data_IF_558953284861
#
_entry.id   IF_558953284861
#
_cell.length_a   1.000
_cell.length_b   1.000
_cell.length_c   1.000
_cell.angle_alpha   90.00
_cell.angle_beta   90.00
_cell.angle_gamma   90.00
#
_symmetry.space_group_name_H-M   'P 1'
#
loop_
_entity.id
_entity.type
_entity.pdbx_description
1 polymer ?
#
# COMPACT_ATOMS: atom_id res chain seq x y z
N UNK A 1 32.67 18.03 -10.51
CA UNK A 1 32.72 16.50 -10.20
C UNK A 1 31.80 16.31 -9.11
N UNK A 2 31.14 15.00 -9.61
CA UNK A 2 30.55 14.37 -8.68
C UNK A 2 31.15 13.98 -7.43
N UNK A 3 30.88 14.06 -6.27
CA UNK A 3 31.42 13.14 -5.07
C UNK A 3 30.95 11.25 -5.12
N UNK A 4 31.88 11.00 -4.84
CA UNK A 4 32.01 9.12 -5.10
C UNK A 4 30.48 8.86 -4.49
N UNK A 5 30.14 9.41 -3.59
CA UNK A 5 28.94 9.06 -2.56
C UNK A 5 27.55 9.38 -3.77
N UNK A 6 27.83 10.40 -4.32
CA UNK A 6 26.70 10.55 -5.54
C UNK A 6 26.67 9.70 -6.43
N UNK A 7 27.91 9.59 -6.96
CA UNK A 7 28.30 8.55 -8.17
C UNK A 7 27.74 6.80 -7.71
N UNK A 8 27.94 6.53 -6.44
CA UNK A 8 27.88 5.33 -5.51
C UNK A 8 26.00 5.18 -6.01
N UNK A 9 25.49 6.19 -5.22
CA UNK A 9 23.80 6.43 -5.41
C UNK A 9 23.26 6.29 -6.49
N UNK A 10 23.95 6.94 -7.45
CA UNK A 10 23.51 6.76 -8.88
C UNK A 10 23.68 5.23 -9.86
N UNK A 11 24.88 4.63 -9.13
CA UNK A 11 24.89 3.39 -9.40
C UNK A 11 23.84 2.47 -8.93
N UNK A 12 23.40 2.56 -7.44
CA UNK A 12 22.36 2.10 -6.77
C UNK A 12 21.04 2.13 -7.49
N UNK A 13 20.53 3.47 -7.92
CA UNK A 13 19.73 3.49 -9.13
C UNK A 13 19.34 2.61 -10.19
N UNK A 14 20.40 2.26 -11.09
CA UNK A 14 20.60 1.27 -11.96
C UNK A 14 19.97 -0.29 -11.62
N UNK A 15 18.60 -0.45 -12.14
CA UNK A 15 17.97 -1.71 -11.56
C UNK A 15 18.45 -2.89 -12.81
N UNK A 16 19.19 -3.59 -12.27
CA UNK A 16 19.66 -5.53 -12.79
C UNK A 16 18.63 -6.54 -12.06
N UNK A 17 19.20 -7.55 -12.78
CA UNK A 17 18.40 -8.70 -12.58
C UNK A 17 18.50 -9.13 -11.23
N UNK A 18 19.39 -9.14 -10.45
CA UNK A 18 19.75 -9.22 -9.01
C UNK A 18 18.99 -8.35 -8.27
N UNK A 19 18.83 -7.18 -8.20
CA UNK A 19 18.37 -6.15 -7.58
C UNK A 19 16.40 -6.03 -8.00
N UNK A 20 15.91 -6.34 -9.05
CA UNK A 20 14.75 -7.05 -9.42
C UNK A 20 14.52 -8.12 -8.60
N UNK A 21 15.04 -9.09 -8.58
CA UNK A 21 14.47 -10.88 -7.88
C UNK A 21 15.33 -10.30 -6.65
N UNK A 22 15.81 -9.59 -5.45
CA UNK A 22 15.86 -9.67 -4.73
C UNK A 22 14.87 -8.63 -3.71
N UNK A 23 14.35 -7.43 -4.67
CA UNK A 23 13.23 -6.71 -4.30
C UNK A 23 14.54 -5.53 -3.83
N UNK A 24 15.91 -5.06 -4.14
CA UNK A 24 16.43 -4.07 -3.62
C UNK A 24 16.08 -2.85 -3.89
N UNK A 25 16.38 -2.44 -3.16
CA UNK A 25 15.78 -0.41 -3.19
C UNK A 25 17.18 0.08 -3.12
N UNK A 26 16.53 1.71 -3.60
CA UNK A 26 18.50 2.54 -3.51
C UNK A 26 18.93 2.28 -2.23
N UNK A 27 20.84 2.57 -2.20
CA UNK A 27 21.25 2.29 -0.79
C UNK A 27 21.05 3.74 -0.09
N UNK A 28 19.74 3.44 0.30
CA UNK A 28 19.51 4.37 1.20
C UNK A 28 20.71 4.62 2.65
N UNK A 29 20.82 3.65 2.94
CA UNK A 29 22.36 3.69 4.45
C UNK A 29 23.33 4.66 3.77
N UNK A 30 23.42 5.18 2.39
CA UNK A 30 24.13 6.19 2.19
C UNK A 30 23.88 7.24 2.33
N UNK A 31 22.56 7.73 3.00
CA UNK A 31 22.49 9.01 3.00
C UNK A 31 23.13 9.53 4.29
N UNK A 32 22.74 8.19 5.23
CA UNK A 32 23.44 8.49 6.64
C UNK A 32 24.44 8.95 7.02
N UNK A 33 25.46 8.88 6.14
CA UNK A 33 27.42 9.44 5.79
C UNK A 33 27.08 10.56 4.59
N UNK A 34 25.84 10.87 4.19
CA UNK A 34 26.24 11.51 3.03
C UNK A 34 26.69 12.87 3.74
N UNK A 35 27.58 14.39 3.16
CA UNK A 35 27.43 15.27 3.33
C UNK A 35 26.51 16.25 2.92
N UNK A 36 25.82 17.24 3.19
CA UNK A 36 24.52 18.58 2.99
C UNK A 36 24.83 18.71 1.64
N UNK A 37 26.05 19.06 1.29
CA UNK A 37 26.51 18.88 -0.16
C UNK A 37 25.75 17.88 -0.94
N UNK A 38 26.13 16.22 -1.00
CA UNK A 38 26.10 15.44 -1.46
C UNK A 38 24.25 14.71 -0.93
N UNK A 39 23.51 15.19 0.32
CA UNK A 39 22.56 15.23 0.36
C UNK A 39 21.61 15.62 -0.91
N UNK A 40 22.11 17.33 -0.98
CA UNK A 40 21.31 18.61 -1.53
C UNK A 40 21.41 17.56 -3.23
N UNK A 41 22.60 17.43 -3.78
CA UNK A 41 23.03 16.84 -4.91
C UNK A 41 21.90 15.12 -5.35
N UNK A 42 21.66 14.35 -4.50
CA UNK A 42 21.08 13.11 -4.07
C UNK A 42 19.26 13.89 -4.55
N UNK A 43 18.90 14.97 -3.79
CA UNK A 43 17.70 15.55 -3.81
C UNK A 43 17.56 15.97 -5.40
N UNK A 44 18.46 16.99 -5.64
CA UNK A 44 18.44 17.26 -6.85
C UNK A 44 18.46 16.42 -8.05
N UNK A 45 19.06 15.43 -8.32
CA UNK A 45 18.72 14.46 -8.94
C UNK A 45 17.73 13.44 -9.02
N UNK A 46 16.39 13.58 -7.44
CA UNK A 46 15.19 12.79 -7.56
C UNK A 46 14.44 14.19 -8.36
N UNK A 47 14.45 15.03 -7.45
CA UNK A 47 13.17 15.92 -7.70
C UNK A 47 13.20 16.41 -9.50
N UNK A 48 14.29 16.34 -10.35
CA UNK A 48 14.37 16.56 -11.79
C UNK A 48 13.96 15.12 -12.45
N UNK A 49 14.05 13.86 -12.06
CA UNK A 49 13.10 12.60 -12.94
C UNK A 49 12.16 12.49 -12.44
N UNK A 50 11.49 13.15 -11.26
CA UNK A 50 9.66 12.65 -10.68
C UNK A 50 9.49 11.53 -10.09
N UNK A 51 8.67 11.22 -9.56
CA UNK A 51 8.45 9.86 -9.33
C UNK A 51 8.52 8.94 -9.90
N UNK A 52 9.33 8.07 -10.48
CA UNK A 52 8.96 7.12 -11.08
C UNK A 52 8.35 5.16 -10.60
N UNK A 53 8.99 5.40 -9.92
CA UNK A 53 8.83 4.15 -9.25
C UNK A 53 8.76 4.13 -7.08
N UNK A 54 8.49 2.99 -6.22
CA UNK A 54 8.70 3.20 -5.05
C UNK A 54 9.96 3.37 -4.33
N UNK A 55 10.78 3.01 -5.32
CA UNK A 55 12.66 3.50 -4.67
C UNK A 55 12.80 5.22 -4.57
N UNK A 56 12.30 5.64 -5.61
CA UNK A 56 12.07 7.33 -5.16
C UNK A 56 11.63 7.89 -4.46
N UNK A 57 10.05 7.08 -4.00
CA UNK A 57 9.21 7.69 -2.83
C UNK A 57 10.02 7.49 -1.45
N UNK A 58 10.85 6.57 -1.47
CA UNK A 58 11.71 5.63 -0.23
C UNK A 58 12.98 6.77 0.23
N UNK A 59 13.29 7.13 -1.23
CA UNK A 59 14.94 8.18 -0.83
C UNK A 59 14.26 9.37 -0.52
N UNK A 60 12.99 10.02 -1.06
CA UNK A 60 12.50 11.29 -1.13
C UNK A 60 12.18 11.30 0.59
N UNK A 61 11.33 10.43 0.90
CA UNK A 61 10.95 10.27 2.18
C UNK A 61 12.50 9.76 3.35
N UNK A 62 13.37 9.35 2.84
CA UNK A 62 14.81 9.18 4.21
C UNK A 62 15.44 10.40 3.78
N UNK A 63 15.54 10.74 2.82
CA UNK A 63 15.86 12.49 2.59
C UNK A 63 15.17 13.73 3.61
N UNK A 64 13.84 13.46 3.41
CA UNK A 64 13.21 14.08 4.50
C UNK A 64 13.22 15.69 4.76
N UNK A 65 13.86 15.94 4.08
CA UNK A 65 14.07 17.84 3.79
C UNK A 65 12.76 18.35 3.57
N UNK A 66 12.47 19.28 3.63
CA UNK A 66 11.09 20.27 3.98
C UNK A 66 10.83 19.61 2.32
N UNK A 67 11.39 20.12 0.95
CA UNK A 67 11.50 20.19 -0.11
C UNK A 67 11.07 18.97 -1.20
N UNK A 68 11.87 17.45 -0.10
CA UNK A 68 11.19 15.94 -0.78
C UNK A 68 10.09 15.22 0.19
N UNK A 69 9.90 15.97 1.48
CA UNK A 69 8.39 15.67 1.77
C UNK A 69 7.22 16.67 0.79
N UNK A 70 7.34 18.36 0.71
CA UNK A 70 6.33 18.98 -0.20
C UNK A 70 6.54 18.08 -1.77
N UNK A 71 7.17 17.12 -1.97
CA UNK A 71 7.02 16.83 -3.79
C UNK A 71 6.44 15.54 -3.24
N UNK A 72 6.59 14.68 -2.29
CA UNK A 72 5.76 13.68 -2.55
C UNK A 72 4.27 14.16 -1.75
N UNK A 73 4.29 14.85 -0.98
CA UNK A 73 2.72 15.68 -0.47
C UNK A 73 2.14 15.91 -1.82
N UNK A 74 2.21 17.06 -3.24
CA UNK A 74 1.58 16.92 -4.28
C UNK A 74 1.60 15.96 -5.39
N UNK A 75 2.32 15.05 -4.97
CA UNK A 75 2.69 14.10 -5.83
C UNK A 75 0.98 12.93 -5.54
N UNK A 76 1.45 12.61 -4.16
CA UNK A 76 -0.29 12.09 -3.86
C UNK A 76 -1.30 13.15 -3.87
N UNK A 77 -0.97 13.96 -3.54
CA UNK A 77 -2.67 15.45 -4.22
C UNK A 77 -3.07 15.08 -5.58
N UNK A 78 -1.87 15.61 -5.94
CA UNK A 78 -2.54 15.20 -7.81
C UNK A 78 -2.09 13.76 -8.22
N UNK A 79 -1.83 13.06 -7.72
CA UNK A 79 -1.72 11.59 -8.15
C UNK A 79 -2.87 10.84 -8.42
N UNK A 80 -2.75 10.04 -9.13
CA UNK A 80 -4.01 8.80 -9.43
C UNK A 80 -4.14 7.81 -7.86
N UNK A 81 -4.96 6.91 -7.87
CA UNK A 81 -5.11 6.14 -6.80
C UNK A 81 -3.95 4.91 -6.51
N UNK A 82 -3.21 4.29 -7.62
CA UNK A 82 -1.88 3.79 -7.46
C UNK A 82 -0.90 4.66 -6.96
N UNK A 83 -0.05 6.02 -7.32
CA UNK A 83 0.38 6.63 -6.81
C UNK A 83 0.75 7.36 -5.62
N UNK A 84 -0.75 7.20 -4.90
CA UNK A 84 -1.24 7.33 -3.88
C UNK A 84 -1.00 6.27 -2.85
N UNK A 85 -1.27 5.18 -3.23
CA UNK A 85 -0.86 4.04 -2.64
C UNK A 85 0.33 3.33 -2.66
N UNK A 86 1.02 4.13 -3.77
CA UNK A 86 2.69 4.11 -3.39
C UNK A 86 3.14 4.65 -2.38
N UNK A 87 2.76 5.95 -2.47
CA UNK A 87 3.49 7.05 -1.30
C UNK A 87 2.92 6.86 0.05
N UNK A 88 1.74 5.98 0.74
CA UNK A 88 1.66 5.46 1.30
C UNK A 88 2.22 4.59 2.28
N UNK A 89 2.47 3.00 1.35
CA UNK A 89 3.02 2.01 1.38
C UNK A 89 5.02 2.54 1.70
N UNK A 90 5.52 3.32 0.96
CA UNK A 90 6.71 3.76 1.38
C UNK A 90 7.33 4.78 2.54
N UNK A 91 5.70 5.77 2.47
CA UNK A 91 6.43 6.97 3.47
C UNK A 91 5.19 7.33 4.14
N UNK A 92 4.28 6.09 4.17
CA UNK A 92 2.79 6.27 5.39
C UNK A 92 3.39 7.32 6.41
N UNK A 93 4.55 7.38 7.53
CA UNK A 93 5.03 8.26 8.41
C UNK A 93 4.87 9.84 7.81
N UNK A 94 4.81 10.28 6.84
CA UNK A 94 4.53 11.86 6.70
C UNK A 94 2.71 11.77 6.26
N UNK A 95 1.97 11.30 6.46
CA UNK A 95 0.55 11.01 6.50
C UNK A 95 -0.45 11.29 8.06
N UNK A 96 -1.09 11.93 8.01
CA UNK A 96 -2.14 11.43 8.95
C UNK A 96 -2.50 10.16 9.16
N UNK A 97 -3.51 9.35 10.69
CA UNK A 97 -4.58 8.66 10.23
C UNK A 97 -5.45 8.39 9.57
N UNK A 98 -6.11 9.64 9.35
CA UNK A 98 -7.20 9.94 8.68
C UNK A 98 -6.66 9.93 7.07
N UNK A 99 -5.87 10.66 6.65
CA UNK A 99 -5.55 10.50 5.01
C UNK A 99 -5.32 9.20 4.52
N UNK A 100 -4.32 8.47 5.73
CA UNK A 100 -4.21 6.52 5.33
C UNK A 100 -5.11 6.39 5.23
N UNK A 101 -6.13 6.34 6.13
CA UNK A 101 -7.63 5.19 6.63
C UNK A 101 -8.42 5.57 4.91
N UNK A 102 -8.57 6.93 4.80
CA UNK A 102 -9.37 7.45 3.39
C UNK A 102 -8.67 7.24 2.08
N UNK A 103 -7.40 7.07 2.17
CA UNK A 103 -6.63 6.63 0.54
C UNK A 103 -6.87 5.32 0.71
N UNK A 104 -6.62 4.25 1.93
CA UNK A 104 -6.79 2.85 2.26
C UNK A 104 -8.43 2.21 1.11
N UNK A 105 -9.18 2.90 2.06
CA UNK A 105 -10.79 2.60 1.44
C UNK A 105 -11.22 2.94 0.20
N UNK A 106 -10.59 4.19 -0.42
CA UNK A 106 -10.42 4.17 -1.69
C UNK A 106 -10.41 3.27 -2.64
N UNK A 107 -8.45 3.01 -2.29
CA UNK A 107 -8.11 2.18 -2.94
C UNK A 107 -9.08 0.81 -2.83
N UNK A 108 -9.41 0.20 -1.68
CA UNK A 108 -10.18 -1.01 -1.78
C UNK A 108 -11.58 -1.08 -2.20
N UNK A 109 -12.18 0.10 -2.62
CA UNK A 109 -13.42 0.34 -3.40
C UNK A 109 -13.00 0.56 -4.62
N UNK A 110 -12.00 0.79 -5.36
CA UNK A 110 -11.57 1.55 -6.94
C UNK A 110 -11.09 -0.24 -7.16
N UNK A 111 -12.08 -0.06 -8.53
CA UNK A 111 -11.92 -1.96 -9.10
C UNK A 111 -11.20 -1.94 -10.07
N UNK A 112 -10.42 -0.90 -10.60
CA UNK A 112 -8.87 -0.67 -11.10
C UNK A 112 -7.86 -1.20 -10.61
N UNK A 113 -8.03 -0.93 -9.19
CA UNK A 113 -6.75 -1.17 -8.25
C UNK A 113 -6.21 -2.54 -8.32
N UNK A 114 -6.66 -3.62 -9.16
CA UNK A 114 -6.22 -5.01 -8.65
C UNK A 114 -4.89 -5.05 -9.27
N UNK A 115 -4.05 -4.14 -9.91
CA UNK A 115 -2.32 -4.43 -10.02
C UNK A 115 -1.95 -3.91 -8.90
N UNK A 116 -2.29 -3.21 -7.73
CA UNK A 116 -1.97 -2.64 -6.63
C UNK A 116 -2.11 -2.83 -5.81
N UNK A 117 -3.24 -4.15 -5.68
CA UNK A 117 -3.91 -4.87 -4.48
C UNK A 117 -2.80 -4.81 -3.81
N UNK A 118 -1.99 -5.74 -3.87
CA UNK A 118 -0.57 -6.32 -3.06
C UNK A 118 -0.19 -5.05 -2.20
N UNK A 119 -0.22 -4.32 -2.56
CA UNK A 119 0.62 -2.64 -1.75
C UNK A 119 -0.28 -1.88 -0.60
N UNK A 120 -1.88 -2.41 -1.16
CA UNK A 120 -2.63 -1.71 -0.41
C UNK A 120 -2.91 -2.65 1.10
N UNK A 121 -3.05 -4.09 0.60
CA UNK A 121 -2.99 -4.80 1.34
C UNK A 121 -1.79 -4.97 2.79
N UNK A 122 -0.46 -5.24 2.01
CA UNK A 122 0.42 -4.92 2.97
C UNK A 122 -0.13 -3.32 3.68
N UNK A 123 -0.38 -2.11 3.54
CA UNK A 123 -0.41 -0.82 4.74
C UNK A 123 -2.10 -1.55 4.99
N UNK A 124 -2.93 -2.49 4.85
CA UNK A 124 -3.97 -2.83 5.57
C UNK A 124 -3.60 -3.36 6.99
N UNK A 125 -2.46 -4.43 6.74
CA UNK A 125 -2.19 -4.93 7.67
C UNK A 125 -1.34 -4.26 8.69
N UNK A 126 -0.63 -3.19 8.61
CA UNK A 126 -0.15 -1.97 9.35
C UNK A 126 -1.24 -1.29 9.64
N UNK A 127 -2.30 -0.87 9.14
CA UNK A 127 -3.24 0.27 8.95
C UNK A 127 -4.86 0.33 9.07
N UNK A 128 -5.23 -0.73 9.92
CA UNK A 128 -6.50 -1.00 10.03
C UNK A 128 -7.94 -0.93 11.06
N UNK A 129 -7.73 0.68 11.06
CA UNK A 129 -9.11 0.91 11.85
C UNK A 129 -10.47 0.64 11.58
N UNK A 130 -11.59 0.90 11.82
CA UNK A 130 -12.74 0.49 11.37
C UNK A 130 -13.41 0.67 10.36
N UNK A 131 -13.13 1.75 9.42
CA UNK A 131 -13.30 2.03 8.31
C UNK A 131 -12.47 1.10 7.51
N UNK A 132 -11.10 0.98 7.48
CA UNK A 132 -10.76 -0.07 6.33
C UNK A 132 -11.19 -1.77 6.55
N UNK A 133 -11.67 -1.94 8.05
CA UNK A 133 -12.47 -3.41 8.25
C UNK A 133 -13.79 -3.30 7.52
N UNK A 134 -14.92 -2.73 7.40
CA UNK A 134 -15.43 -1.88 6.97
C UNK A 134 -15.82 -2.32 5.17
N UNK A 135 -14.70 -1.13 4.54
CA UNK A 135 -14.06 -1.56 3.50
C UNK A 135 -13.85 -2.80 2.95
N UNK A 136 -13.24 -3.63 3.42
CA UNK A 136 -13.24 -5.39 3.11
C UNK A 136 -13.93 -5.93 3.00
N UNK A 137 -14.85 -5.96 4.61
CA UNK A 137 -16.32 -6.45 4.41
C UNK A 137 -17.01 -6.43 3.41
N UNK A 138 -17.19 -5.16 2.96
CA UNK A 138 -18.05 -4.41 1.50
C UNK A 138 -17.74 -5.34 0.74
N UNK A 139 -16.22 -5.17 0.45
CA UNK A 139 -15.32 -5.86 -0.75
C UNK A 139 -15.42 -7.21 -1.21
N UNK A 140 -15.63 -8.00 -0.14
CA UNK A 140 -15.80 -9.50 -0.14
C UNK A 140 -17.61 -9.91 -0.99
N UNK A 141 -18.63 -8.56 -0.84
CA UNK A 141 -19.47 -9.03 -1.19
C UNK A 141 -19.59 -8.28 -2.65
N UNK A 142 -19.48 -7.23 -2.74
CA UNK A 142 -19.24 -6.69 -4.08
C UNK A 142 -17.78 -6.85 -5.10
N UNK A 143 -16.98 -7.05 -5.09
CA UNK A 143 -15.50 -7.45 -5.92
C UNK A 143 -15.76 -8.51 -6.38
N UNK A 144 -15.13 -8.95 -7.55
CA UNK A 144 -15.12 -9.74 -8.20
C UNK A 144 -14.50 -11.03 -7.39
N UNK A 145 -14.65 -12.31 -7.51
CA UNK A 145 -14.37 -13.49 -7.04
C UNK A 145 -12.98 -13.74 -6.54
N UNK A 146 -12.23 -13.39 -7.16
CA UNK A 146 -10.60 -13.15 -6.76
C UNK A 146 -10.28 -12.63 -5.75
N UNK A 147 -10.36 -11.10 -5.52
CA UNK A 147 -10.31 -9.94 -4.77
C UNK A 147 -11.30 -9.96 -3.39
N UNK A 148 -12.44 -10.79 -3.66
CA UNK A 148 -12.89 -11.30 -2.58
C UNK A 148 -12.83 -12.20 -1.51
N UNK A 149 -12.03 -13.21 -2.51
CA UNK A 149 -11.41 -14.12 -1.42
C UNK A 149 -9.98 -13.63 -1.11
N UNK A 150 -9.14 -12.63 -1.59
CA UNK A 150 -8.29 -12.30 -1.08
C UNK A 150 -8.27 -11.00 0.01
N UNK A 151 -9.94 -10.17 0.11
CA UNK A 151 -10.47 -9.80 1.24
C UNK A 151 -10.85 -10.51 2.47
N UNK A 152 -11.43 -12.07 2.36
CA UNK A 152 -11.75 -12.72 2.86
C UNK A 152 -10.83 -13.52 4.05
N UNK A 153 -9.38 -13.47 3.40
CA UNK A 153 -7.88 -13.87 3.73
C UNK A 153 -7.61 -12.83 4.86
N UNK A 154 -7.58 -11.72 4.39
CA UNK A 154 -7.02 -10.67 5.38
C UNK A 154 -7.73 -10.21 6.68
N UNK A 155 -8.83 -10.51 6.22
CA UNK A 155 -9.94 -10.44 7.40
C UNK A 155 -9.66 -11.56 8.31
N UNK A 156 -9.90 -12.71 8.05
CA UNK A 156 -9.02 -13.60 9.05
C UNK A 156 -8.43 -13.59 9.43
N UNK A 157 -6.87 -13.29 8.88
CA UNK A 157 -5.49 -12.82 9.57
C UNK A 157 -5.86 -11.87 10.60
N UNK A 158 -6.34 -10.66 10.22
CA UNK A 158 -6.85 -9.67 11.09
C UNK A 158 -7.48 -9.66 12.61
N UNK A 159 -8.45 -10.69 12.30
CA UNK A 159 -8.83 -11.48 13.45
C UNK A 159 -8.42 -12.42 14.13
N UNK A 160 -7.61 -12.88 14.13
CA UNK A 160 -6.40 -13.90 14.44
C UNK A 160 -6.65 -15.48 14.29
N UNK A 161 -7.86 -15.75 13.18
CA UNK A 161 -7.87 -16.84 12.75
C UNK A 161 -6.88 -17.65 11.39
N UNK A 162 -6.03 -16.89 11.17
CA UNK A 162 -4.80 -17.09 10.32
C UNK A 162 -3.23 -16.63 10.83
N UNK A 163 -2.63 -17.39 10.60
CA UNK A 163 -1.04 -16.72 11.22
C UNK A 163 -0.42 -15.41 10.42
N UNK A 164 -0.83 -15.81 8.69
CA UNK A 164 -0.71 -14.59 8.25
C UNK A 164 -1.65 -14.30 7.31
N UNK A 165 -1.53 -13.27 6.58
CA UNK A 165 -2.30 -13.29 5.07
C UNK A 165 -2.44 -13.98 3.89
N UNK A 166 -1.22 -14.84 4.28
CA UNK A 166 -1.17 -15.65 3.31
C UNK A 166 -0.79 -17.61 3.50
N UNK A 167 -1.58 -17.71 4.60
CA UNK A 167 -1.66 -19.22 5.34
C UNK A 167 -2.67 -19.34 4.97
N UNK A 168 -2.16 -20.94 4.58
CA UNK A 168 -2.79 -21.89 3.59
C UNK A 168 -3.37 -22.75 4.26
N UNK A 169 -3.97 -22.36 5.75
CA UNK A 169 -4.93 -23.06 6.30
C UNK A 169 -6.47 -22.64 5.79
N UNK A 170 -6.74 -21.68 5.79
CA UNK A 170 -7.92 -21.05 5.47
C UNK A 170 -8.35 -21.52 3.81
N UNK A 171 -7.41 -22.18 3.07
CA UNK A 171 -7.55 -22.12 1.65
C UNK A 171 -8.41 -22.68 1.36
N UNK A 172 -8.59 -24.05 1.96
CA UNK A 172 -9.91 -24.58 1.62
C UNK A 172 -11.47 -23.98 1.39
N UNK A 173 -11.30 -22.66 2.38
CA UNK A 173 -12.40 -21.92 2.76
C UNK A 173 -12.77 -20.99 1.55
N UNK A 174 -11.36 -20.08 1.50
CA UNK A 174 -11.15 -19.28 0.24
C UNK A 174 -11.63 -19.26 -1.14
N UNK A 175 -11.34 -20.76 -1.11
CA UNK A 175 -11.66 -21.80 -2.83
C UNK A 175 -12.69 -21.27 -3.20
N UNK A 176 -13.84 -21.27 -2.07
CA UNK A 176 -15.11 -21.58 -2.41
C UNK A 176 -15.96 -20.32 -2.78
N UNK A 177 -14.89 -18.80 -2.76
CA UNK A 177 -15.55 -17.54 -3.22
C UNK A 177 -15.94 -17.34 -4.74
N UNK A 178 -14.93 -18.75 -5.51
CA UNK A 178 -14.76 -18.60 -6.55
C UNK A 178 -15.76 -19.53 -7.32
N UNK A 179 -16.58 -20.51 -6.71
CA UNK A 179 -17.68 -21.36 -7.42
C UNK A 179 -19.30 -21.38 -6.41
N UNK A 180 -18.74 -20.95 -5.72
CA UNK A 180 -20.35 -20.99 -4.28
C UNK A 180 -20.95 -19.64 -4.95
N UNK A 181 -22.35 -19.23 -4.59
CA UNK A 181 -23.29 -18.39 -4.01
C UNK A 181 -22.59 -17.55 -2.87
N UNK A 182 -22.01 -16.23 -3.25
CA UNK A 182 -21.25 -15.28 -2.14
C UNK A 182 -21.96 -15.13 -0.91
N UNK A 183 -22.88 -14.93 -1.05
CA UNK A 183 -24.19 -14.41 0.11
C UNK A 183 -24.01 -15.12 1.08
N UNK A 184 -24.28 -16.54 1.01
CA UNK A 184 -24.19 -17.40 2.47
C UNK A 184 -22.67 -17.82 2.51
N UNK A 185 -21.72 -17.44 1.87
CA UNK A 185 -20.32 -17.74 2.05
C UNK A 185 -19.68 -16.17 2.91
N UNK A 186 -20.24 -15.35 2.51
CA UNK A 186 -19.97 -14.01 3.22
C UNK A 186 -20.59 -14.03 4.63
N UNK A 187 -22.14 -14.50 5.02
CA UNK A 187 -22.51 -14.55 6.60
C UNK A 187 -21.69 -15.66 6.89
N UNK A 188 -21.44 -17.00 6.45
CA UNK A 188 -20.10 -17.72 6.80
C UNK A 188 -18.74 -16.97 8.10
N UNK A 189 -18.09 -15.95 6.99
CA UNK A 189 -17.42 -15.45 6.96
C UNK A 189 -17.63 -14.45 8.18
N UNK A 190 -18.41 -13.59 8.19
CA UNK A 190 -18.98 -13.01 9.14
C UNK A 190 -18.93 -13.74 10.30
N UNK A 191 -19.77 -14.97 10.77
CA UNK A 191 -19.88 -15.76 11.92
C UNK A 191 -18.60 -16.09 12.46
N UNK A 192 -17.42 -16.55 11.34
CA UNK A 192 -16.36 -16.61 11.74
C UNK A 192 -15.39 -15.59 12.47
N UNK A 193 -15.35 -14.61 12.34
CA UNK A 193 -15.27 -13.20 12.77
C UNK A 193 -15.94 -13.15 13.73
N UNK A 194 -16.84 -13.56 14.01
CA UNK A 194 -17.53 -13.15 14.79
C UNK A 194 -18.58 -11.43 15.19
N UNK A 195 -18.24 -11.18 13.75
CA UNK A 195 -19.10 -9.76 13.37
C UNK A 195 -20.56 -9.97 12.75
N UNK A 196 -21.39 -8.96 12.85
CA UNK A 196 -22.90 -9.11 12.55
C UNK A 196 -22.68 -9.11 10.89
N UNK A 197 -23.21 -9.33 10.21
CA UNK A 197 -23.50 -9.51 8.50
C UNK A 197 -23.72 -8.23 8.16
N UNK A 198 -25.61 -7.49 9.11
CA UNK A 198 -25.84 -6.51 8.76
C UNK A 198 -24.78 -5.06 9.20
N UNK A 199 -23.52 -5.11 8.39
CA UNK A 199 -22.54 -3.91 8.64
C UNK A 199 -24.06 -2.41 7.79
N UNK A 200 -23.47 -1.48 9.40
CA UNK A 200 -24.02 -0.25 8.41
C UNK A 200 -23.36 0.04 7.16
N UNK A 201 -23.96 -0.22 5.50
CA UNK A 201 -23.61 0.53 4.65
C UNK A 201 -23.16 1.97 4.35
N UNK A 202 -21.86 1.99 4.63
CA UNK A 202 -20.83 3.46 5.14
C UNK A 202 -21.64 4.02 3.84
N UNK A 203 -22.62 5.58 4.24
CA UNK A 203 -23.11 6.32 3.54
C UNK A 203 -21.97 7.07 2.62
N UNK A 204 -22.39 6.45 1.36
CA UNK A 204 -21.43 6.96 -0.03
C UNK A 204 -22.12 8.07 -0.78
N UNK A 205 -21.89 9.33 0.19
CA UNK A 205 -22.58 10.37 -0.07
C UNK A 205 -21.38 10.82 -0.80
N UNK A 206 -20.70 10.76 -1.87
CA UNK A 206 -20.66 11.46 -3.04
C UNK A 206 -21.81 12.56 -3.69
N UNK A 207 -21.27 13.46 -3.50
CA UNK A 207 -22.51 14.73 -3.62
C UNK A 207 -21.23 15.41 -4.88
N UNK A 208 -22.48 15.30 -6.11
CA UNK A 208 -21.53 15.46 -7.99
C UNK A 208 -21.16 16.93 -7.46
#
# INVERSE_FOLDING_TARGET
MTSALVDRFRESMIMNHERWHDGAGYDLALLATASVEDRAAIESLLLSRGLQDWRDVEALAALGTPTSLGRLRQAYDDGDPRTRAMILAHASGQFSTEERTDAIVAALEDEAAADHLTQVMLEVEEHHPPRVMAALLRGVRTRDARTAGEFAMMLLFLHGHAESPWDMAPRAFILRFQDEEREPLFRELCARLGVSPDFPEGTNARKS
#
